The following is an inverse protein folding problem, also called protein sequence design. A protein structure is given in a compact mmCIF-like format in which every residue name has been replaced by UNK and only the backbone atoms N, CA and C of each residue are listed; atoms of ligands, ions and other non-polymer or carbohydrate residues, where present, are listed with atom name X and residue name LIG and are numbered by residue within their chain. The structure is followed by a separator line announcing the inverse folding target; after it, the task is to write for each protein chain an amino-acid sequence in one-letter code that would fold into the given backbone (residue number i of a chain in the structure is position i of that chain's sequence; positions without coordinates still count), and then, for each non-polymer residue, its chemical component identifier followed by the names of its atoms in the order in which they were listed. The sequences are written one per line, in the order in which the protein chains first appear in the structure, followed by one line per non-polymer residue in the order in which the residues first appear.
data_IF_633820122958
#
_entry.id   IF_633820122958
#
_cell.length_a   1.000
_cell.length_b   1.000
_cell.length_c   1.000
_cell.angle_alpha   90.00
_cell.angle_beta   90.00
_cell.angle_gamma   90.00
#
_symmetry.space_group_name_H-M   'P 1'
#
loop_
_entity.id
_entity.type
_entity.pdbx_description
1 polymer ?
#
# COMPACT_ATOMS: atom_id res chain seq x y z
N UNK A 1 -12.37 -30.39 -12.52
CA UNK A 1 -12.51 -31.29 -11.32
C UNK A 1 -12.59 -29.77 -10.37
N UNK A 2 -14.10 -29.62 -10.19
CA UNK A 2 -13.61 -28.53 -8.92
C UNK A 2 -12.77 -28.26 -7.88
N UNK A 3 -11.77 -27.71 -7.84
CA UNK A 3 -10.84 -27.76 -6.46
C UNK A 3 -12.17 -26.90 -5.09
N UNK A 4 -13.15 -26.46 -4.75
CA UNK A 4 -13.82 -26.64 -4.01
C UNK A 4 -15.17 -27.52 -3.81
N UNK A 5 -14.94 -28.18 -2.70
CA UNK A 5 -16.35 -29.18 -2.96
C UNK A 5 -17.26 -29.20 -1.69
N UNK A 6 -16.39 -28.83 -0.59
CA UNK A 6 -16.98 -28.54 0.53
C UNK A 6 -18.16 -26.94 1.16
N UNK A 7 -19.34 -27.33 1.13
CA UNK A 7 -20.64 -26.35 1.40
C UNK A 7 -20.40 -25.82 2.74
N UNK A 8 -20.24 -24.78 2.99
CA UNK A 8 -20.29 -23.96 4.61
C UNK A 8 -21.78 -23.06 4.33
N UNK A 9 -22.88 -23.06 5.53
CA UNK A 9 -23.58 -22.36 5.22
C UNK A 9 -24.20 -21.29 6.64
N UNK A 10 -24.23 -20.29 6.67
CA UNK A 10 -24.07 -19.37 8.11
C UNK A 10 -25.66 -18.68 7.89
N UNK A 11 -26.08 -18.27 8.68
CA UNK A 11 -27.31 -17.51 9.40
C UNK A 11 -26.72 -16.29 9.68
N UNK A 12 -27.04 -14.64 9.31
CA UNK A 12 -26.61 -13.70 9.67
C UNK A 12 -27.91 -12.75 10.51
N UNK A 13 -28.18 -12.20 11.49
CA UNK A 13 -28.79 -11.30 11.81
C UNK A 13 -29.20 -9.58 10.79
N UNK A 14 -29.90 -9.05 10.83
CA UNK A 14 -30.03 -7.98 10.01
C UNK A 14 -28.90 -6.93 9.43
N UNK A 15 -28.44 -6.84 10.81
CA UNK A 15 -26.98 -5.69 11.31
C UNK A 15 -26.19 -6.83 10.69
N UNK A 16 -25.34 -7.54 11.29
CA UNK A 16 -24.44 -8.46 9.99
C UNK A 16 -24.44 -8.59 8.77
N UNK A 17 -25.48 -8.92 8.33
CA UNK A 17 -26.11 -9.07 6.56
C UNK A 17 -25.83 -7.75 6.20
N UNK A 18 -25.92 -6.55 6.82
CA UNK A 18 -25.45 -5.45 6.08
C UNK A 18 -24.10 -4.86 6.40
N UNK A 19 -23.76 -5.33 7.44
CA UNK A 19 -21.88 -5.04 7.95
C UNK A 19 -21.38 -5.72 7.21
N UNK A 20 -21.32 -6.64 6.57
CA UNK A 20 -21.09 -7.95 5.71
C UNK A 20 -21.26 -7.09 4.20
N UNK A 21 -22.42 -6.83 3.79
CA UNK A 21 -22.38 -6.51 3.07
C UNK A 21 -21.35 -4.79 2.18
N UNK A 22 -21.41 -3.87 3.07
CA UNK A 22 -20.36 -2.70 3.33
C UNK A 22 -19.38 -2.83 3.75
N UNK A 23 -18.40 -4.55 4.36
CA UNK A 23 -17.11 -4.35 3.80
C UNK A 23 -16.69 -5.21 2.96
N UNK A 24 -17.65 -6.27 2.07
CA UNK A 24 -17.78 -6.29 0.84
C UNK A 24 -17.61 -5.23 -0.56
N UNK A 25 -18.28 -4.73 -0.33
CA UNK A 25 -18.28 -3.57 -1.01
C UNK A 25 -16.90 -2.92 -1.04
N UNK A 26 -16.40 -2.03 0.03
CA UNK A 26 -15.53 -1.48 0.66
C UNK A 26 -14.11 -2.22 0.16
N UNK A 27 -14.14 -3.69 0.44
CA UNK A 27 -13.20 -4.63 -0.21
C UNK A 27 -12.95 -4.67 -2.02
N UNK A 28 -14.21 -4.53 -2.48
CA UNK A 28 -13.92 -5.04 -3.69
C UNK A 28 -14.47 -6.57 -3.96
N UNK A 29 -14.91 -7.03 -2.98
CA UNK A 29 -15.10 -8.68 -2.86
C UNK A 29 -16.27 -9.21 -2.88
N UNK A 30 -16.39 -10.48 -3.40
CA UNK A 30 -18.03 -11.09 -3.40
C UNK A 30 -17.78 -12.25 -1.98
N UNK A 31 -19.22 -12.04 -1.48
CA UNK A 31 -18.91 -12.53 0.21
C UNK A 31 -18.09 -13.84 0.72
N UNK A 32 -18.58 -14.78 -0.69
CA UNK A 32 -17.61 -15.62 -0.69
C UNK A 32 -16.17 -15.66 -0.71
N UNK A 33 -15.49 -14.81 -1.17
CA UNK A 33 -14.12 -14.49 -1.14
C UNK A 33 -14.07 -13.43 -0.32
N UNK A 34 -14.37 -12.67 0.68
CA UNK A 34 -14.05 -11.79 1.78
C UNK A 34 -14.24 -13.07 3.01
N UNK A 35 -15.41 -14.08 2.86
CA UNK A 35 -15.18 -15.37 3.79
C UNK A 35 -13.44 -15.97 3.93
N UNK A 36 -13.21 -16.45 2.48
CA UNK A 36 -11.92 -17.48 2.45
C UNK A 36 -11.03 -16.76 2.94
N UNK A 37 -10.75 -15.01 2.59
CA UNK A 37 -9.66 -14.23 3.10
C UNK A 37 -9.62 -14.41 4.31
N UNK A 38 -11.01 -14.32 5.16
CA UNK A 38 -10.64 -13.92 6.61
C UNK A 38 -10.48 -15.81 7.08
N UNK A 39 -10.93 -16.19 6.51
CA UNK A 39 -10.36 -17.80 6.93
C UNK A 39 -8.40 -18.42 6.81
N UNK A 40 -8.80 -17.87 5.63
CA UNK A 40 -6.89 -18.14 5.49
C UNK A 40 -5.94 -17.14 6.24
N UNK A 41 -6.49 -16.09 6.85
CA UNK A 41 -5.48 -15.12 7.95
C UNK A 41 -4.82 -14.55 6.79
N UNK A 42 -5.27 -14.12 5.88
CA UNK A 42 -4.96 -13.04 4.43
C UNK A 42 -5.73 -11.71 5.14
N UNK A 43 -4.97 -10.73 6.03
CA UNK A 43 -4.96 -9.39 6.33
C UNK A 43 -5.99 -8.83 5.08
N UNK A 44 -7.22 -8.88 4.90
CA UNK A 44 -7.93 -8.00 3.99
C UNK A 44 -7.35 -6.68 3.79
N UNK A 45 -6.31 -6.30 3.06
CA UNK A 45 -5.73 -5.23 3.03
C UNK A 45 -6.60 -4.19 2.04
N UNK A 46 -7.69 -3.28 2.91
CA UNK A 46 -8.46 -2.45 1.86
C UNK A 46 -7.23 -2.24 0.00
N UNK A 47 -7.94 -1.88 -0.88
CA UNK A 47 -7.70 -1.41 -1.93
C UNK A 47 -6.74 -0.25 -1.91
N UNK A 48 -5.33 -0.61 -2.00
CA UNK A 48 -4.41 0.62 -2.03
C UNK A 48 -5.02 1.90 -2.56
N UNK A 49 -5.37 2.60 -1.61
CA UNK A 49 -6.10 4.38 -2.13
C UNK A 49 -5.01 4.83 -3.20
N UNK A 50 -5.55 6.02 -3.62
CA UNK A 50 -4.89 6.53 -5.32
C UNK A 50 -3.68 7.04 -4.98
N UNK A 51 -3.72 7.20 -3.28
CA UNK A 51 -2.02 7.90 -3.30
C UNK A 51 -1.49 6.70 -2.97
N UNK A 52 -1.55 5.83 -2.41
CA UNK A 52 -0.60 4.33 -2.89
C UNK A 52 -0.02 4.70 -4.64
N UNK A 53 -0.55 3.61 -5.18
CA UNK A 53 -0.65 4.45 -6.59
C UNK A 53 0.61 5.26 -7.02
N UNK A 54 0.29 6.93 -6.35
CA UNK A 54 0.99 7.86 -6.93
C UNK A 54 2.03 7.57 -6.22
N UNK A 55 2.66 7.73 -5.26
CA UNK A 55 3.72 7.46 -4.56
C UNK A 55 4.36 6.13 -5.11
N UNK A 56 3.86 5.10 -5.57
CA UNK A 56 4.81 4.49 -6.18
C UNK A 56 4.66 4.39 -7.66
N UNK A 57 4.23 5.22 -8.26
CA UNK A 57 4.35 5.94 -9.71
C UNK A 57 6.04 7.13 -9.47
N UNK A 58 5.95 7.53 -8.39
CA UNK A 58 7.26 8.50 -8.48
C UNK A 58 8.13 7.90 -8.02
N UNK A 59 7.70 6.90 -6.96
CA UNK A 59 9.06 6.26 -6.91
C UNK A 59 9.57 5.17 -7.93
N UNK A 60 9.33 4.54 -9.25
CA UNK A 60 9.45 4.50 -10.32
C UNK A 60 10.41 5.82 -11.05
N UNK A 61 9.66 6.81 -10.97
CA UNK A 61 10.22 7.90 -11.68
C UNK A 61 11.67 7.91 -11.05
N UNK A 62 12.01 8.73 -9.71
CA UNK A 62 13.04 8.15 -9.29
C UNK A 62 14.26 7.19 -9.46
N UNK A 63 13.91 5.75 -9.11
CA UNK A 63 14.61 5.06 -9.96
C UNK A 63 14.86 5.06 -11.11
N UNK A 64 13.91 5.21 -12.09
CA UNK A 64 14.59 5.48 -13.69
C UNK A 64 15.37 6.84 -13.64
N UNK A 65 15.28 8.29 -13.16
CA UNK A 65 16.58 9.25 -12.96
C UNK A 65 17.80 8.72 -12.42
N UNK A 66 17.67 7.82 -11.44
CA UNK A 66 18.82 7.18 -10.59
C UNK A 66 19.93 6.35 -11.74
N UNK A 67 19.11 5.84 -12.11
CA UNK A 67 19.59 4.89 -13.50
C UNK A 67 20.74 5.55 -14.68
N UNK A 68 19.51 6.82 -14.75
CA UNK A 68 20.04 7.22 -15.72
C UNK A 68 21.64 8.24 -15.63
N UNK A 69 21.30 8.60 -14.06
CA UNK A 69 22.32 9.28 -13.88
C UNK A 69 23.55 8.82 -13.82
N UNK A 70 24.11 7.25 -13.16
CA UNK A 70 24.69 6.16 -13.55
C UNK A 70 25.21 5.80 -14.52
N UNK A 71 24.73 5.37 -15.57
CA UNK A 71 24.94 5.24 -16.79
C UNK A 71 25.32 6.71 -17.29
N UNK A 72 25.34 8.18 -16.82
CA UNK A 72 25.62 9.36 -17.86
C UNK A 72 27.45 9.07 -16.70
N UNK A 73 27.33 8.64 -15.52
CA UNK A 73 28.79 8.93 -14.68
C UNK A 73 29.51 8.02 -15.10
N UNK A 74 28.94 6.43 -15.25
CA UNK A 74 29.98 5.23 -15.73
C UNK A 74 30.35 6.08 -17.15
N UNK A 75 30.11 6.67 -17.94
CA UNK A 75 30.53 6.82 -19.12
C UNK A 75 31.56 7.76 -19.28
N UNK A 76 31.13 8.85 -18.35
CA UNK A 76 31.71 9.93 -18.48
C UNK A 76 32.93 10.15 -17.38
N UNK A 77 32.47 9.20 -16.34
CA UNK A 77 33.61 9.41 -14.79
C UNK A 77 33.79 10.52 -14.32
N UNK A 78 32.11 10.87 -14.34
CA UNK A 78 31.76 12.16 -13.35
C UNK A 78 30.09 12.40 -12.92
N UNK A 79 30.07 12.71 -12.34
CA UNK A 79 28.48 13.21 -11.57
C UNK A 79 28.29 14.32 -12.20
N UNK A 80 26.75 14.75 -12.72
CA UNK A 80 26.36 15.83 -13.09
C UNK A 80 25.96 16.30 -11.35
N UNK A 81 26.49 17.09 -10.59
CA UNK A 81 25.82 17.83 -9.39
C UNK A 81 24.47 18.84 -9.57
N UNK A 82 23.94 19.23 -10.93
CA UNK A 82 23.15 20.09 -11.19
C UNK A 82 21.98 19.02 -11.23
N UNK A 83 22.31 17.67 -11.67
CA UNK A 83 21.14 16.88 -11.50
C UNK A 83 21.22 15.71 -10.51
N UNK A 84 22.52 15.53 -9.91
CA UNK A 84 21.95 14.84 -8.48
C UNK A 84 21.50 15.58 -7.41
N UNK A 85 21.62 17.36 -6.82
CA UNK A 85 21.02 17.41 -5.87
C UNK A 85 19.90 17.48 -6.07
N UNK A 86 18.83 17.46 -7.32
CA UNK A 86 17.58 18.49 -7.29
C UNK A 86 16.85 16.34 -7.39
N UNK A 87 17.32 15.42 -7.60
CA UNK A 87 17.61 14.37 -7.58
C UNK A 87 16.66 13.56 -5.75
N UNK A 88 18.24 14.33 -5.18
CA UNK A 88 18.43 13.71 -3.69
C UNK A 88 16.93 14.82 -3.13
N UNK A 89 17.02 15.56 -3.31
CA UNK A 89 15.82 16.36 -2.63
C UNK A 89 14.68 15.81 -2.97
N UNK A 90 14.00 15.31 -4.82
CA UNK A 90 13.07 14.86 -4.65
C UNK A 90 13.04 13.32 -4.07
N UNK A 91 13.97 12.59 -3.57
CA UNK A 91 13.93 11.27 -2.46
C UNK A 91 13.29 12.09 -1.52
N UNK A 92 13.76 13.04 -0.49
CA UNK A 92 13.92 13.47 0.67
C UNK A 92 12.28 13.68 0.59
N UNK A 93 11.91 14.55 -0.42
CA UNK A 93 10.46 14.65 -0.22
C UNK A 93 9.38 13.72 -0.19
N UNK A 94 9.77 12.62 -1.05
CA UNK A 94 8.61 11.92 -0.84
C UNK A 94 9.11 10.41 0.69
N UNK A 95 10.42 11.04 0.81
CA UNK A 95 10.41 9.80 2.04
C UNK A 95 9.63 11.02 3.20
N UNK A 96 9.57 12.01 3.16
CA UNK A 96 8.62 12.98 4.32
C UNK A 96 7.02 13.08 3.85
N UNK A 97 6.85 12.94 2.58
CA UNK A 97 5.37 12.12 2.17
C UNK A 97 4.71 11.17 2.81
N UNK A 98 6.10 10.03 2.56
CA UNK A 98 5.83 8.63 2.88
C UNK A 98 5.41 8.82 4.64
N UNK A 99 7.02 9.40 5.46
CA UNK A 99 6.33 9.36 7.04
C UNK A 99 5.08 10.10 7.41
N UNK A 100 5.14 11.20 6.86
CA UNK A 100 3.41 12.05 7.09
C UNK A 100 2.22 10.92 6.93
N UNK A 101 2.47 10.63 5.76
CA UNK A 101 1.00 9.68 5.32
C UNK A 101 1.17 8.49 6.61
N UNK A 102 2.16 7.37 6.79
CA UNK A 102 2.04 6.22 7.45
C UNK A 102 2.46 6.73 9.30
N UNK A 103 3.30 7.42 9.25
CA UNK A 103 3.40 7.66 10.80
C UNK A 103 3.22 8.91 11.66
N UNK A 104 2.78 10.12 10.87
CA UNK A 104 1.89 10.96 11.54
C UNK A 104 0.48 10.50 11.91
N UNK A 105 0.47 10.61 13.39
CA UNK A 105 -0.93 10.19 13.84
C UNK A 105 -1.80 10.93 13.17
N UNK A 106 -2.86 10.83 12.56
CA UNK A 106 -4.21 11.05 12.35
C UNK A 106 -5.09 11.56 13.39
N UNK A 107 -5.57 12.22 13.83
CA UNK A 107 -7.47 11.88 14.68
C UNK A 107 -8.20 11.50 13.38
N UNK A 108 -8.64 10.56 14.11
CA UNK A 108 -10.16 10.09 13.78
C UNK A 108 -10.77 9.01 14.51
N UNK A 109 -11.85 10.02 15.17
CA UNK A 109 -13.37 8.92 15.87
C UNK A 109 -13.39 7.46 15.04
N UNK A 110 -12.57 6.19 16.05
CA UNK A 110 -13.42 5.26 15.81
C UNK A 110 -12.59 4.19 15.20
N UNK A 111 -11.29 3.96 15.46
CA UNK A 111 -11.11 2.71 15.08
C UNK A 111 -9.50 2.90 14.91
N UNK A 112 -8.38 2.24 15.58
CA UNK A 112 -7.01 1.99 15.82
C UNK A 112 -6.12 1.05 14.78
N UNK A 113 -5.69 2.23 14.39
CA UNK A 113 -4.23 1.29 13.06
C UNK A 113 -2.92 1.14 13.73
N UNK A 114 -2.59 0.17 13.43
CA UNK A 114 -1.27 -0.21 13.99
C UNK A 114 -0.25 0.01 12.63
N UNK A 115 0.08 1.57 12.89
CA UNK A 115 1.61 2.16 12.60
C UNK A 115 2.25 1.63 13.45
N UNK A 116 2.79 0.60 13.18
CA UNK A 116 4.34 0.19 14.17
C UNK A 116 4.67 -0.89 13.54
N UNK A 117 6.02 -0.89 12.97
CA UNK A 117 7.23 -1.79 13.15
C UNK A 117 8.27 -0.49 12.47
N UNK A 118 8.85 0.27 14.03
CA UNK A 118 10.51 0.36 14.65
C UNK A 118 10.77 -1.28 15.10
N UNK A 119 11.46 -1.42 13.73
CA UNK A 119 13.27 -2.00 14.36
C UNK A 119 13.81 -1.36 14.02
N UNK A 120 14.90 -0.37 14.63
CA UNK A 120 16.31 0.27 14.21
C UNK A 120 16.98 -0.57 14.72
N UNK A 121 17.66 -1.54 13.93
CA UNK A 121 18.92 -2.26 14.34
C UNK A 121 20.07 -1.52 13.68
#
# INVERSE_FOLDING_TARGET
MRTRSIKKQVWLNSRENELLKKKCLKAGLSESAFFRHVINDTQIKEKPDENFYKILNDLRGIAININQLARVANTYQYVDDNKYYPLANKVNDMIDDLQNFYLTPTKKEGGVYYGGHKIFD
#
